data_IF_843799398679
#
_entry.id   IF_843799398679
#
_cell.length_a   1.000
_cell.length_b   1.000
_cell.length_c   1.000
_cell.angle_alpha   90.00
_cell.angle_beta   90.00
_cell.angle_gamma   90.00
#
_symmetry.space_group_name_H-M   'P 1'
#
loop_
_entity.id
_entity.type
_entity.pdbx_description
1 polymer ?
#
# COMPACT_ATOMS: atom_id res chain seq x y z
N UNK A 1 -30.58 -44.99 -35.01
CA UNK A 1 -30.67 -44.07 -33.52
C UNK A 1 -31.25 -42.31 -34.15
N UNK A 2 -32.77 -41.77 -34.07
CA UNK A 2 -33.09 -40.84 -34.71
C UNK A 2 -33.03 -39.31 -34.19
N UNK A 3 -32.80 -38.52 -35.80
CA UNK A 3 -32.04 -37.61 -35.90
C UNK A 3 -32.34 -36.73 -34.91
N UNK A 4 -33.78 -36.80 -34.33
CA UNK A 4 -34.57 -35.82 -33.52
C UNK A 4 -33.76 -36.36 -31.87
N UNK A 5 -33.77 -37.12 -31.73
CA UNK A 5 -32.99 -37.47 -30.33
C UNK A 5 -31.52 -37.11 -30.40
N UNK A 6 -30.70 -37.09 -31.17
CA UNK A 6 -29.78 -35.98 -31.54
C UNK A 6 -29.61 -35.36 -31.26
N UNK A 7 -30.23 -34.40 -31.65
CA UNK A 7 -30.49 -32.99 -31.81
C UNK A 7 -30.94 -32.36 -30.32
N UNK A 8 -31.72 -33.10 -29.63
CA UNK A 8 -32.32 -33.32 -27.94
C UNK A 8 -31.18 -33.55 -27.02
N UNK A 9 -29.94 -34.30 -27.26
CA UNK A 9 -28.58 -34.63 -26.32
C UNK A 9 -27.70 -33.29 -27.00
N UNK A 10 -27.67 -33.03 -28.30
CA UNK A 10 -26.66 -32.04 -28.36
C UNK A 10 -27.15 -30.54 -27.76
N UNK A 11 -28.32 -30.42 -27.77
CA UNK A 11 -28.84 -29.18 -26.96
C UNK A 11 -28.68 -29.05 -25.77
N UNK A 12 -28.77 -29.96 -24.72
CA UNK A 12 -28.75 -30.69 -23.30
C UNK A 12 -27.26 -30.40 -22.96
N UNK A 13 -26.77 -30.96 -23.89
CA UNK A 13 -25.19 -30.97 -23.05
C UNK A 13 -24.32 -29.20 -23.83
N UNK A 14 -25.20 -28.75 -24.15
CA UNK A 14 -24.86 -27.23 -24.39
C UNK A 14 -25.57 -26.31 -23.39
N UNK A 15 -26.67 -26.83 -22.62
CA UNK A 15 -27.30 -25.88 -21.66
C UNK A 15 -26.54 -26.17 -20.72
N UNK A 16 -26.01 -27.78 -20.07
CA UNK A 16 -25.21 -27.98 -19.51
C UNK A 16 -23.76 -27.12 -19.23
N UNK A 17 -23.05 -27.37 -19.92
CA UNK A 17 -21.90 -26.62 -19.99
C UNK A 17 -21.62 -25.08 -19.94
N UNK A 18 -23.03 -24.09 -20.37
CA UNK A 18 -23.15 -22.83 -20.01
C UNK A 18 -23.69 -22.67 -18.70
N UNK A 19 -24.06 -23.79 -17.84
CA UNK A 19 -24.43 -23.71 -16.21
C UNK A 19 -23.29 -23.34 -15.97
N UNK A 20 -21.92 -24.56 -16.23
CA UNK A 20 -21.44 -24.61 -14.96
C UNK A 20 -19.88 -23.50 -14.93
N UNK A 21 -19.95 -22.80 -16.06
CA UNK A 21 -19.26 -21.31 -16.58
C UNK A 21 -19.73 -19.93 -15.63
N UNK A 22 -20.85 -19.92 -14.66
CA UNK A 22 -21.74 -19.12 -14.36
C UNK A 22 -21.08 -18.90 -12.93
N UNK A 23 -20.83 -20.77 -12.24
CA UNK A 23 -20.65 -20.65 -10.97
C UNK A 23 -19.29 -20.44 -10.79
N UNK A 24 -18.38 -20.22 -11.60
CA UNK A 24 -16.74 -19.93 -11.39
C UNK A 24 -16.27 -18.49 -11.30
N UNK A 25 -17.17 -17.38 -12.12
CA UNK A 25 -17.06 -16.45 -12.23
C UNK A 25 -17.21 -15.55 -10.71
N UNK A 26 -17.53 -15.76 -9.51
CA UNK A 26 -18.14 -14.88 -7.97
C UNK A 26 -16.80 -15.48 -7.28
N UNK A 27 -16.00 -16.55 -7.35
CA UNK A 27 -14.73 -16.59 -6.69
C UNK A 27 -13.44 -16.16 -6.76
N UNK A 28 -13.46 -15.33 -7.71
CA UNK A 28 -12.20 -14.40 -7.96
C UNK A 28 -11.80 -12.93 -7.12
N UNK A 29 -13.64 -12.49 -6.57
CA UNK A 29 -13.13 -11.08 -6.00
C UNK A 29 -13.35 -11.04 -4.86
N UNK A 30 -13.15 -12.15 -4.08
CA UNK A 30 -13.12 -12.18 -2.78
C UNK A 30 -11.70 -12.88 -2.08
N UNK A 31 -10.47 -12.10 -2.52
CA UNK A 31 -9.36 -12.17 -1.56
C UNK A 31 -8.34 -10.31 -1.87
N UNK A 32 -9.30 -9.42 -1.35
CA UNK A 32 -8.97 -8.69 -0.75
C UNK A 32 -9.46 -8.36 0.97
N UNK A 33 -8.41 -9.44 1.51
CA UNK A 33 -8.75 -9.72 3.15
C UNK A 33 -7.17 -8.66 3.72
N UNK A 34 -7.65 -6.78 3.17
CA UNK A 34 -7.08 -6.45 4.37
C UNK A 34 -7.76 -6.43 5.19
N UNK A 35 -6.53 -6.97 6.53
CA UNK A 35 -6.27 -6.89 7.70
C UNK A 35 -7.35 -5.54 8.49
N UNK A 36 -8.14 -5.49 8.51
CA UNK A 36 -9.48 -4.42 9.28
C UNK A 36 -8.70 -4.42 10.79
N UNK A 37 -7.47 -3.99 10.58
CA UNK A 37 -6.95 -3.40 11.96
C UNK A 37 -7.90 -1.74 12.06
N UNK A 38 -8.80 -2.45 12.47
CA UNK A 38 -9.88 -0.53 13.23
C UNK A 38 -9.05 0.33 13.27
N UNK A 39 -9.13 1.37 12.86
CA UNK A 39 -8.21 2.36 12.28
C UNK A 39 -8.74 3.30 13.55
N UNK A 40 -8.32 3.62 14.63
CA UNK A 40 -8.68 4.51 16.15
C UNK A 40 -9.38 5.61 15.08
N UNK A 41 -10.81 6.14 15.60
CA UNK A 41 -11.01 7.57 14.99
C UNK A 41 -10.15 8.90 15.64
N UNK A 42 -9.77 9.15 14.56
CA UNK A 42 -8.69 10.41 15.31
C UNK A 42 -9.86 11.79 15.39
N UNK A 43 -9.40 12.02 16.38
CA UNK A 43 -9.62 13.07 17.28
C UNK A 43 -9.31 14.35 17.24
N UNK A 44 -9.38 15.11 16.70
CA UNK A 44 -8.76 16.87 16.31
C UNK A 44 -8.92 17.51 17.81
N UNK A 45 -7.98 18.54 18.27
CA UNK A 45 -6.57 18.70 17.94
C UNK A 45 -5.79 17.46 17.99
N UNK A 46 -4.85 17.16 17.52
CA UNK A 46 -3.98 16.18 17.76
C UNK A 46 -2.63 17.00 18.78
N UNK A 47 -2.87 17.03 19.94
CA UNK A 47 -1.51 17.56 20.43
C UNK A 47 -0.15 17.12 20.19
N UNK A 48 -0.10 15.55 19.97
CA UNK A 48 1.42 14.68 19.80
C UNK A 48 2.11 15.67 18.16
N UNK A 49 0.92 15.97 17.33
CA UNK A 49 1.11 17.08 16.25
C UNK A 49 1.13 17.65 15.80
N UNK A 50 1.94 19.20 17.43
CA UNK A 50 1.57 19.96 17.23
C UNK A 50 0.46 20.39 17.54
N UNK A 51 -0.56 20.20 17.85
CA UNK A 51 -1.96 20.38 18.25
C UNK A 51 -2.51 20.95 16.89
N UNK A 52 -2.50 20.41 15.59
CA UNK A 52 -3.17 20.39 14.62
C UNK A 52 -4.77 20.37 14.66
N UNK A 53 -5.15 20.80 13.44
CA UNK A 53 -7.08 20.90 13.75
C UNK A 53 -7.32 20.29 13.33
N UNK A 54 -7.31 19.64 12.05
CA UNK A 54 -7.42 18.84 10.96
C UNK A 54 -5.78 18.23 10.04
N UNK A 55 -6.95 17.47 8.89
CA UNK A 55 -5.85 16.11 8.18
C UNK A 55 -4.98 17.63 7.76
N UNK A 56 -5.08 18.61 6.98
CA UNK A 56 -4.65 19.61 6.62
C UNK A 56 -3.42 20.13 7.46
N UNK A 57 -3.91 20.28 8.20
CA UNK A 57 -2.73 20.78 9.36
C UNK A 57 -1.74 20.35 9.51
N UNK A 58 -1.96 19.03 9.82
CA UNK A 58 -1.50 17.64 10.24
C UNK A 58 -0.41 17.32 9.29
N UNK A 59 -0.96 17.31 8.27
CA UNK A 59 0.11 17.19 6.85
C UNK A 59 0.88 17.87 6.51
N UNK A 60 0.60 19.43 6.67
CA UNK A 60 1.78 20.87 7.04
C UNK A 60 2.60 20.26 8.14
N UNK A 61 2.49 19.56 8.85
CA UNK A 61 3.09 19.52 10.04
C UNK A 61 4.20 18.48 9.95
N UNK A 62 3.60 17.44 9.44
CA UNK A 62 4.43 16.01 9.00
C UNK A 62 5.18 16.53 7.83
N UNK A 63 5.17 17.38 6.72
CA UNK A 63 6.54 17.76 5.36
C UNK A 63 7.31 18.39 6.26
N UNK A 64 7.37 18.70 7.73
CA UNK A 64 8.63 19.15 7.72
C UNK A 64 9.52 18.31 8.19
N UNK A 65 10.77 18.33 8.05
CA UNK A 65 11.59 16.68 8.31
C UNK A 65 12.03 17.29 10.08
N UNK A 66 11.73 18.01 10.84
CA UNK A 66 12.15 17.86 12.20
C UNK A 66 11.08 17.36 12.85
N UNK A 67 9.92 17.03 12.29
CA UNK A 67 8.52 16.29 13.11
C UNK A 67 8.36 14.88 12.29
N UNK A 68 9.21 14.37 11.01
CA UNK A 68 9.09 13.03 10.79
C UNK A 68 8.79 12.02 11.81
N UNK A 69 9.57 12.02 12.99
CA UNK A 69 9.87 10.97 14.41
C UNK A 69 8.69 11.20 14.67
N UNK A 70 8.47 12.64 15.13
CA UNK A 70 6.91 12.29 16.14
C UNK A 70 5.43 11.89 14.95
N UNK A 71 5.73 12.07 14.02
CA UNK A 71 4.40 11.45 13.04
C UNK A 71 4.28 10.07 12.76
N UNK A 72 5.72 9.52 12.58
CA UNK A 72 5.82 7.85 12.34
C UNK A 72 5.17 7.25 13.73
N UNK A 73 5.79 8.33 14.62
CA UNK A 73 5.59 7.94 16.54
C UNK A 73 3.48 7.56 16.26
N UNK A 74 2.93 8.93 15.67
CA UNK A 74 2.16 8.84 15.78
C UNK A 74 1.20 7.45 15.25
N UNK A 75 1.73 7.65 14.13
CA UNK A 75 0.93 6.77 12.68
C UNK A 75 1.37 5.06 13.10
N UNK A 76 2.25 4.78 13.77
CA UNK A 76 2.26 3.70 14.52
C UNK A 76 1.43 2.91 15.96
N UNK A 77 1.42 4.21 16.48
CA UNK A 77 0.64 4.07 17.63
C UNK A 77 -1.17 4.52 17.56
N UNK A 78 -1.09 4.53 16.62
CA UNK A 78 -3.04 4.59 15.95
C UNK A 78 -3.02 3.47 14.80
N UNK A 79 -1.88 2.58 14.33
CA UNK A 79 -2.20 1.48 13.59
C UNK A 79 -2.81 2.31 12.01
N UNK A 80 -2.33 3.38 11.80
CA UNK A 80 -2.40 4.35 10.25
C UNK A 80 -1.49 4.00 8.87
N UNK A 81 -0.76 3.18 9.23
CA UNK A 81 0.52 2.50 8.80
C UNK A 81 0.47 1.18 8.54
N UNK A 82 1.38 0.50 7.62
CA UNK A 82 1.41 -0.78 8.08
C UNK A 82 2.63 -1.22 8.64
N UNK A 83 3.07 -2.07 8.98
CA UNK A 83 4.16 -2.16 10.12
C UNK A 83 5.63 -2.28 9.18
N UNK A 84 5.66 -2.97 8.11
CA UNK A 84 6.56 -2.62 6.81
C UNK A 84 6.85 -1.17 6.83
N UNK A 85 5.99 -0.31 6.46
CA UNK A 85 6.02 1.15 5.64
C UNK A 85 6.66 1.79 7.06
N UNK A 86 6.16 1.41 8.47
CA UNK A 86 6.90 2.09 9.95
C UNK A 86 8.05 1.55 9.64
N UNK A 87 8.73 0.45 9.63
CA UNK A 87 10.21 0.09 9.68
C UNK A 87 11.30 0.55 9.00
N UNK A 88 9.92 0.97 7.60
CA UNK A 88 11.13 1.46 6.55
C UNK A 88 11.11 2.66 6.82
N UNK A 89 10.52 3.57 7.45
CA UNK A 89 10.85 4.99 7.78
C UNK A 89 11.31 5.53 8.84
N UNK A 90 11.40 4.12 9.82
CA UNK A 90 11.87 4.40 10.87
C UNK A 90 13.38 4.28 10.24
N UNK A 91 14.49 3.03 9.06
CA UNK A 91 15.18 2.80 8.74
C UNK A 91 15.61 4.41 8.13
N UNK A 92 15.04 5.22 7.25
CA UNK A 92 15.24 6.22 6.98
C UNK A 92 15.64 7.43 7.57
N UNK A 93 14.94 7.42 8.63
CA UNK A 93 14.98 8.32 9.65
C UNK A 93 16.47 8.39 10.35
N UNK A 94 16.85 7.12 10.91
CA UNK A 94 18.31 6.43 11.18
C UNK A 94 19.11 6.79 10.12
N UNK A 95 18.95 6.25 8.65
CA UNK A 95 20.26 7.15 7.82
C UNK A 95 20.05 8.63 8.20
N UNK A 96 19.71 9.80 8.60
CA UNK A 96 19.33 10.84 8.75
C UNK A 96 18.47 11.65 8.17
N UNK A 97 17.26 10.88 7.42
CA UNK A 97 16.12 11.82 7.06
C UNK A 97 16.63 12.16 5.64
N UNK A 98 17.56 11.70 4.57
CA UNK A 98 17.80 11.90 3.54
C UNK A 98 17.73 10.88 2.92
N UNK A 99 17.22 10.56 1.47
CA UNK A 99 17.43 9.22 0.30
C UNK A 99 18.67 10.33 -0.43
N UNK A 100 18.37 8.91 -1.54
CA UNK A 100 19.46 9.31 -2.30
C UNK A 100 19.09 10.71 -3.30
N UNK A 101 20.01 11.15 -3.81
CA UNK A 101 20.16 12.52 -4.47
C UNK A 101 19.77 13.61 -3.29
N UNK A 102 19.85 13.55 -2.39
CA UNK A 102 19.28 14.17 -1.02
C UNK A 102 17.50 14.60 -1.13
N UNK A 103 16.96 13.51 -1.41
CA UNK A 103 15.38 13.47 -1.12
C UNK A 103 15.07 13.76 0.32
N UNK A 104 14.02 14.13 0.56
CA UNK A 104 13.87 14.21 2.02
C UNK A 104 11.83 13.47 2.45
N UNK A 105 11.32 13.35 1.61
CA UNK A 105 10.07 12.42 1.76
C UNK A 105 9.83 11.72 0.72
N UNK A 106 8.70 10.65 0.63
CA UNK A 106 8.52 9.56 -0.06
C UNK A 106 8.42 9.86 -1.53
N UNK A 107 7.77 11.13 -1.82
CA UNK A 107 7.31 11.81 -3.27
C UNK A 107 8.37 12.02 -4.13
N UNK A 108 9.89 13.04 -3.02
CA UNK A 108 10.70 13.73 -3.45
C UNK A 108 11.65 11.85 -3.90
N UNK A 109 11.61 10.88 -2.97
CA UNK A 109 12.68 9.91 -3.60
C UNK A 109 11.97 9.00 -4.35
N UNK A 110 10.41 8.79 -4.85
CA UNK A 110 10.19 8.02 -5.81
C UNK A 110 10.83 8.88 -7.07
N UNK A 111 10.25 10.14 -7.32
CA UNK A 111 10.44 10.61 -8.67
C UNK A 111 12.10 11.05 -8.63
N UNK A 112 12.93 10.97 -7.98
CA UNK A 112 14.17 10.98 -8.12
C UNK A 112 15.05 9.62 -8.80
N UNK A 113 14.13 8.57 -8.06
CA UNK A 113 14.70 6.93 -8.42
C UNK A 113 14.10 6.54 -9.61
N UNK A 114 12.61 6.93 -9.89
CA UNK A 114 12.24 6.86 -11.32
C UNK A 114 13.19 6.89 -12.32
N UNK A 115 14.10 8.00 -12.47
CA UNK A 115 14.91 8.05 -13.56
C UNK A 115 15.86 6.52 -13.38
N UNK A 116 16.23 6.76 -14.77
CA UNK A 116 16.88 5.00 -14.60
C UNK A 116 18.69 5.59 -14.53
N UNK A 117 18.91 6.73 -14.62
CA UNK A 117 20.31 7.44 -14.38
C UNK A 117 20.71 6.99 -12.90
N UNK A 118 20.16 7.42 -12.20
CA UNK A 118 19.51 7.59 -10.68
C UNK A 118 19.47 6.03 -9.96
N UNK A 119 19.28 5.26 -10.57
CA UNK A 119 18.72 3.85 -10.19
C UNK A 119 19.66 2.89 -9.21
N UNK A 120 20.71 3.13 -9.50
CA UNK A 120 22.26 2.43 -9.01
C UNK A 120 22.52 3.56 -7.96
N UNK A 121 22.09 4.83 -7.71
CA UNK A 121 22.15 5.09 -6.14
C UNK A 121 21.60 4.88 -5.16
N UNK A 122 20.27 4.92 -5.92
CA UNK A 122 18.94 4.37 -4.75
C UNK A 122 19.31 2.90 -4.81
N UNK A 123 19.26 1.79 -5.58
CA UNK A 123 19.58 0.39 -4.80
C UNK A 123 20.74 0.50 -3.63
N UNK A 124 21.45 1.43 -3.94
CA UNK A 124 22.94 1.24 -3.25
C UNK A 124 22.40 1.70 -1.61
N UNK A 125 21.76 3.28 -1.64
CA UNK A 125 20.77 3.26 -0.74
C UNK A 125 20.32 2.57 0.19
N UNK A 126 19.55 1.71 -0.70
CA UNK A 126 18.13 0.85 -0.10
C UNK A 126 19.19 0.01 0.42
N UNK A 127 20.17 -0.80 -0.03
CA UNK A 127 20.92 -2.24 0.62
C UNK A 127 21.84 -1.32 2.15
N UNK A 128 22.58 -0.27 2.02
CA UNK A 128 22.91 0.07 3.05
C UNK A 128 22.52 0.20 4.23
N UNK A 129 20.97 0.82 4.03
CA UNK A 129 20.00 1.00 4.89
C UNK A 129 19.60 -0.02 5.17
N UNK A 130 19.21 -1.36 4.73
CA UNK A 130 18.12 -2.27 4.78
C UNK A 130 17.03 -1.89 4.57
N UNK A 131 16.31 -1.33 3.75
CA UNK A 131 14.78 -1.22 2.86
C UNK A 131 15.01 -1.49 2.30
N UNK A 132 15.26 -2.18 1.56
CA UNK A 132 14.67 -3.42 0.61
C UNK A 132 13.48 -4.66 0.97
N UNK A 133 12.66 -4.57 0.52
CA UNK A 133 11.59 -6.02 0.69
C UNK A 133 12.72 -7.10 0.85
N UNK A 134 11.94 -7.80 2.07
CA UNK A 134 13.08 -9.37 1.40
C UNK A 134 12.33 -10.04 0.42
#
# INVERSE_FOLDING_TARGET
MNKKHLLFFLSALLFFSLSVFIVFADAIWAQDTTADTAVEEIQYPISELGNCKDKNNCKKYCDKQENIDACITFAEKKNLMPKEEIETAKKFIAAGSKGPGGCKNKNECEAYCDNIDNINECVTFAEQNNILPP
#
